data_IF_199114092589
#
_entry.id   IF_199114092589
#
_cell.length_a   1.000
_cell.length_b   1.000
_cell.length_c   1.000
_cell.angle_alpha   90.00
_cell.angle_beta   90.00
_cell.angle_gamma   90.00
#
_symmetry.space_group_name_H-M   'P 1'
#
loop_
_entity.id
_entity.type
_entity.pdbx_description
1 polymer ?
#
# COMPACT_ATOMS: atom_id res chain seq x y z
N UNK A 1 -16.63 13.82 -3.55
CA UNK A 1 -15.80 12.67 -3.56
C UNK A 1 -14.70 13.08 -3.97
N UNK A 2 -14.21 14.47 -4.70
CA UNK A 2 -13.06 15.00 -5.29
C UNK A 2 -12.48 15.38 -4.33
N UNK A 3 -13.28 15.63 -2.99
CA UNK A 3 -12.86 16.62 -1.70
C UNK A 3 -11.84 15.23 -0.92
N UNK A 4 -12.59 14.28 -0.68
CA UNK A 4 -12.04 13.20 0.38
C UNK A 4 -10.57 12.81 -0.24
N UNK A 5 -10.70 12.40 -1.62
CA UNK A 5 -9.31 11.97 -2.35
C UNK A 5 -8.73 12.91 -1.76
N UNK A 6 -8.52 14.32 -2.42
CA UNK A 6 -7.60 15.26 -2.20
C UNK A 6 -7.00 15.11 -0.85
N UNK A 7 -7.55 15.23 0.02
CA UNK A 7 -7.62 14.98 1.56
C UNK A 7 -6.70 13.57 1.88
N UNK A 8 -7.26 12.65 2.20
CA UNK A 8 -6.32 11.39 1.77
C UNK A 8 -5.19 11.58 1.10
N UNK A 9 -4.78 12.03 -0.49
CA UNK A 9 -3.62 12.31 -0.91
C UNK A 9 -2.53 13.26 -0.59
N UNK A 10 -3.45 14.52 -0.14
CA UNK A 10 -2.56 15.21 0.48
C UNK A 10 -1.64 14.82 1.70
N UNK A 11 -2.56 14.60 3.13
CA UNK A 11 -2.19 13.76 3.91
C UNK A 11 -0.99 12.63 3.75
N UNK A 12 -1.47 11.48 2.94
CA UNK A 12 -0.48 10.54 2.63
C UNK A 12 0.85 11.25 1.94
N UNK A 13 0.93 12.41 1.13
CA UNK A 13 2.17 12.91 0.88
C UNK A 13 2.70 13.87 1.64
N UNK A 14 2.16 14.32 3.10
CA UNK A 14 2.46 14.93 3.78
C UNK A 14 3.84 13.68 5.03
N UNK A 15 2.69 12.56 4.85
CA UNK A 15 3.69 11.83 5.86
C UNK A 15 4.49 11.18 5.49
N UNK A 16 4.47 11.17 4.05
CA UNK A 16 5.44 10.54 3.22
C UNK A 16 6.99 11.28 3.38
N UNK A 17 6.75 13.07 3.00
CA UNK A 17 7.33 13.94 2.89
C UNK A 17 8.09 13.98 4.46
N UNK A 18 7.63 13.86 5.42
CA UNK A 18 8.24 13.73 6.69
C UNK A 18 8.48 12.01 7.35
N UNK A 19 8.41 11.06 6.35
CA UNK A 19 9.20 9.85 6.69
C UNK A 19 10.29 9.05 5.79
N UNK A 20 9.83 8.60 4.31
CA UNK A 20 10.97 8.50 4.07
C UNK A 20 11.25 8.93 2.64
N UNK A 21 10.01 9.33 1.68
CA UNK A 21 10.54 10.18 0.53
C UNK A 21 9.32 10.96 0.13
N UNK A 22 9.98 12.24 -0.92
CA UNK A 22 9.39 13.08 -1.56
C UNK A 22 8.90 12.90 -2.61
N UNK A 23 9.11 11.84 -3.21
CA UNK A 23 7.69 11.03 -4.47
C UNK A 23 6.59 11.19 -3.37
N UNK A 24 5.70 12.20 -4.67
CA UNK A 24 4.12 12.23 -4.66
C UNK A 24 3.17 11.22 -5.24
N UNK A 25 2.44 10.59 -4.53
CA UNK A 25 1.69 9.64 -4.65
C UNK A 25 0.80 11.01 -5.82
N UNK A 26 0.10 10.07 -6.74
CA UNK A 26 -1.22 10.94 -7.43
C UNK A 26 -2.49 10.24 -7.45
N UNK A 27 -3.42 10.96 -7.15
CA UNK A 27 -4.64 10.30 -7.21
C UNK A 27 -5.78 10.48 -8.37
N UNK A 28 -5.95 9.05 -8.89
CA UNK A 28 -6.71 9.60 -10.55
C UNK A 28 -8.12 8.66 -10.26
N UNK A 29 -8.51 8.90 -10.91
CA UNK A 29 -10.16 8.28 -11.17
C UNK A 29 -9.76 7.07 -12.31
N UNK A 30 -10.35 5.75 -11.86
CA UNK A 30 -9.91 5.04 -13.28
C UNK A 30 -11.33 5.19 -13.89
N UNK A 31 -10.93 5.18 -15.40
CA UNK A 31 -12.07 4.94 -16.59
C UNK A 31 -12.72 3.39 -15.64
N UNK A 32 -13.93 3.58 -15.57
CA UNK A 32 -14.37 2.43 -15.72
C UNK A 32 -15.78 2.23 -16.58
N UNK A 33 -15.21 1.60 -17.55
CA UNK A 33 -15.74 1.34 -19.21
C UNK A 33 -17.28 1.12 -18.87
N UNK A 34 -18.22 1.90 -19.24
CA UNK A 34 -19.99 2.09 -19.43
C UNK A 34 -20.26 1.59 -18.49
N UNK A 35 -20.49 0.97 -17.30
CA UNK A 35 -21.20 0.48 -15.95
C UNK A 35 -21.51 1.26 -15.44
N UNK A 36 -22.34 2.04 -14.65
CA UNK A 36 -23.26 2.09 -13.33
C UNK A 36 -22.01 2.19 -11.74
N UNK A 37 -20.67 1.29 -11.98
CA UNK A 37 -20.15 1.19 -10.83
C UNK A 37 -19.90 2.46 -10.15
N UNK A 38 -19.64 3.19 -8.90
CA UNK A 38 -19.50 3.86 -8.35
C UNK A 38 -18.17 3.99 -8.62
N UNK A 39 -17.84 5.20 -8.83
CA UNK A 39 -16.37 6.27 -9.19
C UNK A 39 -15.07 5.70 -8.66
N UNK A 40 -14.28 4.32 -8.82
CA UNK A 40 -12.73 4.05 -8.53
C UNK A 40 -11.91 5.17 -8.55
N UNK A 41 -11.40 4.97 -7.49
CA UNK A 41 -9.97 5.70 -7.39
C UNK A 41 -8.88 5.42 -7.14
N UNK A 42 -7.34 5.53 -7.67
CA UNK A 42 -6.25 4.91 -7.48
C UNK A 42 -5.19 6.17 -7.15
N UNK A 43 -4.32 5.95 -5.96
CA UNK A 43 -3.52 6.44 -5.58
C UNK A 43 -2.42 5.64 -5.43
N UNK A 44 -1.12 5.96 -6.26
CA UNK A 44 0.34 5.64 -6.37
C UNK A 44 1.06 6.54 -6.81
N UNK A 45 2.53 5.90 -6.55
CA UNK A 45 3.62 7.24 -7.21
C UNK A 45 3.65 7.19 -9.06
N UNK A 46 3.52 8.67 -8.93
CA UNK A 46 3.53 8.69 -10.85
C UNK A 46 4.80 9.25 -11.06
N UNK A 47 5.86 9.33 -12.19
CA UNK A 47 7.08 10.50 -12.82
C UNK A 47 6.43 10.69 -14.03
N UNK A 48 6.45 11.78 -14.54
CA UNK A 48 6.04 12.04 -16.01
C UNK A 48 4.70 11.21 -16.46
N UNK A 49 3.53 10.99 -15.99
CA UNK A 49 2.16 10.17 -15.87
C UNK A 49 2.63 8.75 -15.66
N UNK A 50 3.48 8.44 -15.62
CA UNK A 50 3.67 6.73 -15.42
C UNK A 50 3.69 6.26 -14.04
N UNK A 51 3.30 4.90 -13.68
CA UNK A 51 3.70 4.85 -12.59
C UNK A 51 4.59 4.20 -11.71
N UNK A 52 5.34 4.62 -10.66
CA UNK A 52 6.72 4.44 -10.15
C UNK A 52 6.75 3.98 -9.05
N UNK A 53 7.73 4.27 -8.53
CA UNK A 53 8.74 3.71 -7.05
C UNK A 53 9.74 4.59 -6.56
N UNK A 54 8.99 4.93 -5.27
CA UNK A 54 10.01 6.20 -4.25
C UNK A 54 11.48 5.05 -4.16
N UNK A 55 12.29 5.74 -4.62
CA UNK A 55 13.65 5.15 -4.47
C UNK A 55 14.37 5.23 -2.46
N UNK A 56 14.40 4.42 -2.24
CA UNK A 56 14.60 4.04 -0.67
C UNK A 56 16.63 3.74 -0.64
N UNK A 57 16.89 4.70 0.59
CA UNK A 57 18.60 4.26 0.94
C UNK A 57 18.54 3.55 2.00
N UNK A 58 18.59 2.21 1.87
CA UNK A 58 18.59 1.16 2.59
C UNK A 58 19.84 1.10 3.65
N UNK A 59 20.42 -0.10 4.71
CA UNK A 59 21.87 -0.78 4.85
C UNK A 59 22.09 -1.97 4.03
N UNK A 60 20.61 -2.30 3.24
CA UNK A 60 20.90 -3.07 2.45
C UNK A 60 21.76 -2.58 0.84
N UNK A 61 21.55 -0.98 0.67
CA UNK A 61 21.89 -0.69 -0.65
C UNK A 61 20.18 -0.44 -1.00
N UNK A 62 20.30 0.69 -2.33
CA UNK A 62 18.85 1.10 -2.74
C UNK A 62 18.01 -0.09 -2.98
N UNK A 63 16.49 0.55 -2.93
CA UNK A 63 15.42 -1.05 -2.84
C UNK A 63 14.39 0.70 -3.35
N UNK A 64 13.56 0.02 -4.17
CA UNK A 64 11.84 1.20 -4.36
C UNK A 64 11.29 0.37 -3.28
N UNK A 65 10.23 1.44 -2.82
CA UNK A 65 9.14 1.24 -2.30
C UNK A 65 7.74 1.79 -3.38
N UNK A 66 7.01 1.03 -3.96
CA UNK A 66 5.88 0.84 -4.53
C UNK A 66 4.50 0.86 -3.11
N UNK A 67 3.64 1.91 -3.73
CA UNK A 67 2.13 1.82 -2.85
C UNK A 67 1.50 2.04 -3.89
N UNK A 68 0.50 1.78 -3.92
CA UNK A 68 -1.03 1.28 -4.85
C UNK A 68 -2.21 1.18 -3.79
N UNK A 69 -3.36 2.13 -3.74
CA UNK A 69 -3.87 2.19 -3.32
C UNK A 69 -5.87 2.19 -4.21
N UNK A 70 -6.20 1.36 -4.13
CA UNK A 70 -7.44 1.44 -5.03
C UNK A 70 -9.00 1.81 -3.43
N UNK A 71 -9.65 3.05 -3.97
CA UNK A 71 -11.27 3.25 -2.59
C UNK A 71 -12.11 3.60 -3.91
N UNK A 72 -13.33 2.95 -3.27
CA UNK A 72 -14.84 3.45 -3.57
C UNK A 72 -15.02 4.56 -3.39
N UNK A 73 -15.89 5.60 -3.57
CA UNK A 73 -16.98 6.50 -2.63
C UNK A 73 -17.76 5.70 -2.21
N UNK A 74 -17.97 5.75 -1.07
CA UNK A 74 -19.38 5.61 -0.39
C UNK A 74 -20.22 6.59 0.10
N UNK A 75 -21.70 6.82 0.15
CA UNK A 75 -21.79 8.26 0.49
C UNK A 75 -22.70 7.90 1.98
N UNK A 76 -21.97 8.58 2.78
CA UNK A 76 -22.18 8.32 4.29
C UNK A 76 -23.70 8.60 4.24
N UNK A 77 -24.27 8.68 5.63
CA UNK A 77 -26.19 8.93 5.61
C UNK A 77 -26.14 10.52 6.22
N UNK A 78 -24.95 10.79 6.86
CA UNK A 78 -25.23 12.84 6.45
C UNK A 78 -25.00 13.49 4.96
N UNK A 79 -24.79 12.45 3.95
CA UNK A 79 -24.15 12.72 2.18
C UNK A 79 -22.86 13.20 2.19
N UNK A 80 -22.01 13.06 3.18
CA UNK A 80 -20.81 13.21 2.76
C UNK A 80 -19.97 11.70 2.25
N UNK A 81 -19.03 11.95 1.19
CA UNK A 81 -18.47 11.04 0.36
C UNK A 81 -17.24 10.61 1.67
N UNK A 82 -17.44 9.10 1.77
CA UNK A 82 -16.61 8.37 2.62
C UNK A 82 -15.47 7.64 1.64
N UNK A 83 -14.03 7.52 1.83
CA UNK A 83 -13.32 6.34 0.89
C UNK A 83 -13.39 4.71 1.20
N UNK A 84 -13.87 4.13 0.85
CA UNK A 84 -13.59 2.64 1.10
C UNK A 84 -12.76 1.95 0.64
N UNK A 85 -11.16 1.86 0.75
CA UNK A 85 -10.53 0.76 0.29
C UNK A 85 -11.22 -0.47 -0.01
N UNK A 86 -10.99 -0.81 -1.50
CA UNK A 86 -10.85 -2.34 -2.02
C UNK A 86 -9.67 -2.76 -2.31
N UNK A 87 -8.55 -2.34 -2.55
CA UNK A 87 -7.11 -3.05 -2.64
C UNK A 87 -6.38 -2.38 -1.98
N UNK A 88 -4.86 -2.58 -1.71
CA UNK A 88 -3.76 -2.40 -1.59
C UNK A 88 -2.61 -2.92 -1.81
N UNK A 89 -1.29 -2.34 -1.95
CA UNK A 89 -0.27 -3.41 -2.39
C UNK A 89 0.83 -2.59 -2.27
N UNK A 90 1.52 -2.98 -1.46
CA UNK A 90 2.92 -1.82 -0.35
C UNK A 90 4.02 -3.12 -0.97
N UNK A 91 4.70 -2.64 -2.04
CA UNK A 91 6.09 -3.34 -1.68
C UNK A 91 7.34 -2.89 -2.04
N UNK A 92 8.54 -3.82 -1.48
CA UNK A 92 9.64 -3.18 -1.81
C UNK A 92 10.34 -3.94 -2.80
N UNK A 93 11.13 -3.43 -3.35
CA UNK A 93 11.99 -3.95 -4.85
C UNK A 93 13.53 -3.89 -4.67
N UNK A 94 14.10 -4.54 -5.32
CA UNK A 94 15.77 -4.79 -4.74
C UNK A 94 16.00 -3.89 -6.65
N UNK A 95 17.32 -2.91 -5.80
CA UNK A 95 17.79 -2.25 -7.30
C UNK A 95 18.04 -3.57 -8.11
N UNK A 96 17.48 -3.57 -9.31
CA UNK A 96 17.59 -4.44 -10.85
C UNK A 96 16.91 -5.59 -10.10
N UNK A 97 15.87 -5.23 -9.59
CA UNK A 97 14.78 -6.48 -9.82
C UNK A 97 13.34 -6.15 -10.24
N UNK A 98 12.87 -6.84 -11.36
CA UNK A 98 11.77 -6.56 -11.76
C UNK A 98 10.40 -7.33 -10.62
N UNK A 99 11.03 -8.02 -10.00
CA UNK A 99 9.86 -8.51 -9.16
C UNK A 99 9.60 -7.91 -7.58
N UNK A 100 8.99 -8.08 -6.74
CA UNK A 100 9.08 -7.48 -5.39
C UNK A 100 9.55 -8.56 -4.40
N UNK A 101 10.17 -7.82 -3.44
CA UNK A 101 10.76 -8.43 -2.67
C UNK A 101 10.01 -9.38 -1.43
N UNK A 102 9.27 -8.14 -0.78
CA UNK A 102 8.25 -8.18 0.13
C UNK A 102 6.90 -7.49 -0.31
N UNK A 103 6.04 -7.94 -0.41
CA UNK A 103 4.52 -7.66 -0.91
C UNK A 103 3.18 -7.29 0.44
N UNK A 104 2.50 -6.75 0.79
CA UNK A 104 1.59 -6.76 1.60
C UNK A 104 0.54 -6.99 0.40
N UNK A 105 -0.82 -7.35 0.56
CA UNK A 105 -1.86 -7.13 -0.43
C UNK A 105 -3.01 -7.14 0.21
N UNK A 106 -3.86 -6.45 0.17
CA UNK A 106 -5.51 -6.44 0.17
C UNK A 106 -6.47 -6.51 -0.80
N UNK A 107 -7.59 -7.31 -0.89
CA UNK A 107 -8.46 -7.23 -1.99
C UNK A 107 -9.69 -7.85 -0.97
N UNK A 108 -10.59 -6.53 -1.18
CA UNK A 108 -11.56 -6.74 -0.60
C UNK A 108 -12.65 -7.80 -1.21
N UNK A 109 -12.49 -7.59 -2.64
CA UNK A 109 -13.54 -8.89 -3.48
C UNK A 109 -12.82 -9.07 -4.22
N UNK A 110 -12.05 -10.15 -4.38
CA UNK A 110 -11.60 -10.52 -5.92
C UNK A 110 -12.04 -11.14 -6.81
N UNK A 111 -12.01 -10.55 -7.90
CA UNK A 111 -12.57 -10.70 -9.20
C UNK A 111 -12.15 -12.09 -10.11
N UNK A 112 -11.73 -13.55 -9.41
CA UNK A 112 -11.91 -14.89 -9.08
C UNK A 112 -12.56 -15.74 -8.69
N UNK A 113 -13.78 -16.08 -9.06
CA UNK A 113 -14.78 -16.72 -8.47
C UNK A 113 -14.55 -18.08 -7.45
N UNK A 114 -13.26 -18.41 -7.98
CA UNK A 114 -12.25 -19.44 -7.31
C UNK A 114 -11.53 -18.83 -6.20
N UNK A 115 -10.86 -17.47 -6.06
CA UNK A 115 -10.51 -17.12 -5.21
C UNK A 115 -10.82 -17.65 -3.56
N UNK A 116 -10.12 -18.52 -3.12
CA UNK A 116 -10.45 -19.12 -1.59
C UNK A 116 -9.55 -18.73 -0.59
N UNK A 117 -8.56 -18.05 -0.69
CA UNK A 117 -7.62 -17.48 -0.29
C UNK A 117 -7.74 -16.05 1.02
N UNK A 118 -6.81 -16.25 1.45
CA UNK A 118 -7.07 -14.78 2.86
C UNK A 118 -7.08 -13.49 1.88
N UNK A 119 -7.51 -12.47 2.53
CA UNK A 119 -7.87 -11.35 1.44
C UNK A 119 -6.60 -10.22 1.78
N UNK A 120 -6.06 -10.30 3.20
CA UNK A 120 -4.60 -9.57 3.41
C UNK A 120 -4.08 -10.85 3.44
N UNK A 121 -2.44 -10.66 2.51
CA UNK A 121 -1.52 -11.62 2.87
C UNK A 121 -0.19 -10.72 2.64
N UNK A 122 0.71 -11.52 3.06
CA UNK A 122 2.54 -11.03 2.40
C UNK A 122 2.83 -11.96 1.24
N UNK A 123 3.52 -11.28 0.49
CA UNK A 123 4.10 -12.59 -0.70
C UNK A 123 5.52 -12.02 -0.80
N UNK A 124 6.11 -12.63 -1.45
CA UNK A 124 7.42 -12.58 -1.69
C UNK A 124 8.43 -13.51 -2.18
N UNK A 125 9.43 -13.73 -2.86
CA UNK A 125 10.24 -14.90 -3.78
C UNK A 125 11.02 -15.51 -2.83
N UNK A 126 10.58 -15.49 -1.23
CA UNK A 126 11.65 -16.25 -0.56
C UNK A 126 11.05 -17.89 -0.64
N UNK A 127 11.94 -18.81 -0.36
CA UNK A 127 11.82 -20.41 -0.30
C UNK A 127 11.00 -20.39 1.41
N UNK A 128 10.47 -21.41 1.21
CA UNK A 128 10.09 -21.98 2.64
C UNK A 128 9.76 -23.23 2.61
N UNK A 129 10.40 -23.99 3.97
CA UNK A 129 10.20 -25.44 3.75
C UNK A 129 9.49 -25.52 4.50
N UNK A 130 8.28 -26.57 4.26
CA UNK A 130 7.24 -27.64 5.24
C UNK A 130 8.28 -28.71 5.09
N UNK A 131 8.16 -29.94 6.38
CA UNK A 131 8.13 -30.88 6.82
C UNK A 131 9.83 -31.48 5.57
N UNK A 132 9.16 -32.36 5.79
CA UNK A 132 10.77 -33.42 5.37
C UNK A 132 10.55 -33.69 3.62
N UNK A 133 9.73 -33.07 2.95
CA UNK A 133 9.72 -33.11 1.28
C UNK A 133 9.55 -32.02 0.36
N UNK A 134 9.59 -30.95 0.73
CA UNK A 134 9.07 -29.44 -0.09
C UNK A 134 9.66 -28.42 0.23
N UNK A 135 10.23 -27.31 -0.82
CA UNK A 135 10.03 -26.16 -0.99
C UNK A 135 9.47 -25.68 -1.36
N UNK A 136 8.48 -24.72 -1.05
CA UNK A 136 7.16 -23.54 -1.67
C UNK A 136 7.92 -22.01 -1.68
N UNK A 137 7.65 -21.33 -2.60
CA UNK A 137 7.66 -20.04 -2.61
C UNK A 137 6.86 -18.93 -1.66
N UNK A 138 6.71 -18.61 -1.07
CA UNK A 138 5.94 -17.18 -0.39
C UNK A 138 5.25 -16.67 -1.31
N UNK A 139 5.17 -16.95 -2.58
CA UNK A 139 4.66 -15.96 -3.76
C UNK A 139 3.54 -17.28 -4.13
N UNK A 140 3.67 -18.50 -3.65
CA UNK A 140 2.39 -19.61 -4.18
C UNK A 140 1.70 -19.39 -3.08
N UNK A 141 1.47 -18.56 -1.77
CA UNK A 141 0.91 -18.94 -0.59
C UNK A 141 0.22 -17.37 0.06
N UNK A 142 -0.58 -17.34 0.32
CA UNK A 142 -1.45 -16.43 0.40
C UNK A 142 -1.19 -16.17 2.60
N UNK A 143 0.14 -15.94 2.41
CA UNK A 143 0.59 -16.04 4.47
C UNK A 143 -0.53 -14.83 4.71
N UNK A 144 -1.64 -15.18 5.71
CA UNK A 144 -2.13 -14.14 6.16
C UNK A 144 -1.65 -13.20 7.33
N UNK A 145 -2.05 -11.87 7.15
CA UNK A 145 -1.29 -10.63 7.51
C UNK A 145 -1.86 -9.99 8.68
N UNK A 146 -3.08 -10.27 8.23
CA UNK A 146 -4.73 -8.89 8.57
C UNK A 146 -4.01 -7.57 7.74
N UNK A 147 -4.82 -6.54 8.54
CA UNK A 147 -4.90 -5.26 8.00
C UNK A 147 -3.51 -4.69 8.10
N UNK A 148 -2.82 -4.66 7.16
CA UNK A 148 -1.04 -3.48 7.42
C UNK A 148 -1.88 -2.09 6.90
N UNK A 149 -1.13 -1.28 7.89
CA UNK A 149 -1.23 0.25 7.57
C UNK A 149 0.00 0.33 6.99
N UNK A 150 -0.07 1.50 6.37
CA UNK A 150 0.92 2.22 5.67
C UNK A 150 2.36 2.69 6.39
N UNK A 151 1.39 3.37 7.49
CA UNK A 151 2.77 3.16 8.84
C UNK A 151 3.54 2.51 9.62
N UNK A 152 2.94 1.20 9.31
CA UNK A 152 3.77 0.21 9.63
C UNK A 152 4.69 -0.46 9.11
N UNK A 153 4.28 -0.29 7.54
CA UNK A 153 5.43 -0.45 6.32
C UNK A 153 5.90 0.68 6.21
N UNK A 154 5.74 1.87 7.08
CA UNK A 154 7.16 3.17 7.09
C UNK A 154 8.14 3.12 8.07
N UNK A 155 7.44 2.39 9.11
CA UNK A 155 8.37 2.18 10.80
C UNK A 155 8.82 1.38 10.02
N UNK A 156 8.59 0.61 9.16
CA UNK A 156 9.68 -1.03 8.80
C UNK A 156 10.40 -0.81 7.84
N UNK A 157 10.72 0.13 7.38
CA UNK A 157 11.49 0.85 6.47
C UNK A 157 12.67 1.67 7.04
N UNK A 158 12.16 2.32 8.16
CA UNK A 158 13.32 3.47 8.46
C UNK A 158 13.81 2.42 9.78
N UNK A 159 13.10 2.04 10.53
CA UNK A 159 13.93 0.95 11.87
C UNK A 159 14.61 -0.15 11.45
N UNK A 160 13.94 -0.87 10.56
CA UNK A 160 14.76 -2.30 10.03
C UNK A 160 15.07 -2.48 8.96
N UNK A 161 14.97 -1.50 7.80
CA UNK A 161 15.78 -1.29 6.76
C UNK A 161 17.02 -0.23 7.07
N UNK A 162 17.06 0.52 7.85
CA UNK A 162 17.64 1.85 8.35
C UNK A 162 17.42 3.20 7.36
N UNK A 163 16.13 3.07 6.40
CA UNK A 163 16.05 4.22 6.20
C UNK A 163 16.18 5.19 6.86
N UNK A 164 16.97 6.76 6.61
CA UNK A 164 17.41 7.46 7.01
C UNK A 164 15.78 8.46 7.37
N UNK A 165 14.53 8.98 8.34
CA UNK A 165 14.01 9.61 7.59
C UNK A 165 14.04 11.05 7.07
N UNK A 166 13.27 11.48 6.74
CA UNK A 166 13.43 12.92 6.56
C UNK A 166 12.86 13.70 7.63
N UNK A 167 12.47 13.76 8.78
CA UNK A 167 12.01 14.29 9.74
C UNK A 167 12.67 13.78 11.23
N UNK A 168 13.08 14.47 12.10
CA UNK A 168 13.57 13.48 13.32
C UNK A 168 12.28 13.27 14.15
N UNK A 169 10.71 13.91 13.45
CA UNK A 169 9.35 13.27 14.47
C UNK A 169 9.19 12.96 13.45
N UNK A 170 9.66 11.75 12.88
CA UNK A 170 9.03 10.84 11.91
C UNK A 170 7.67 10.20 12.61
N UNK A 171 8.08 9.55 13.68
CA UNK A 171 7.92 8.67 14.50
C UNK A 171 6.43 9.14 14.82
N UNK A 172 6.39 10.40 15.76
CA UNK A 172 4.96 10.86 15.83
C UNK A 172 3.74 11.67 14.38
N UNK A 173 5.00 11.97 13.43
CA UNK A 173 3.70 11.58 12.15
C UNK A 173 2.82 10.52 11.77
N UNK A 174 3.93 9.40 12.01
CA UNK A 174 3.12 7.88 11.94
C UNK A 174 1.99 7.73 13.19
N UNK A 175 2.39 8.29 14.26
CA UNK A 175 1.38 7.84 15.57
C UNK A 175 -0.22 8.77 15.26
N UNK A 176 0.21 10.48 14.78
CA UNK A 176 -1.05 11.07 14.35
C UNK A 176 -1.48 10.63 12.93
N UNK A 177 -1.17 9.96 11.98
CA UNK A 177 -1.83 9.78 10.93
C UNK A 177 -2.51 8.14 11.56
N UNK A 178 -2.45 7.62 11.96
CA UNK A 178 -3.22 6.60 12.32
C UNK A 178 -4.57 6.87 13.15
N UNK A 179 -4.23 7.88 13.82
CA UNK A 179 -5.46 8.36 14.12
C UNK A 179 -6.78 9.19 13.27
N UNK A 180 -6.32 9.18 12.32
CA UNK A 180 -7.12 10.42 11.26
C UNK A 180 -7.74 8.99 10.31
N UNK A 181 -7.25 8.08 9.88
CA UNK A 181 -7.50 6.91 8.84
C UNK A 181 -7.76 5.41 9.68
N UNK A 182 -8.32 4.87 10.78
CA UNK A 182 -8.29 4.06 11.59
C UNK A 182 -9.13 2.90 10.67
N UNK A 183 -8.48 1.45 10.31
CA UNK A 183 -8.75 0.38 9.98
C UNK A 183 -10.37 0.26 10.11
N UNK A 184 -11.17 -0.33 9.12
CA UNK A 184 -12.16 -0.67 9.28
C UNK A 184 -12.42 -1.80 10.13
N UNK A 185 -13.30 -1.16 11.02
CA UNK A 185 -13.53 -2.47 12.17
C UNK A 185 -14.54 -3.63 11.17
N UNK A 186 -13.93 -4.95 11.38
CA UNK A 186 -13.77 -5.89 10.67
C UNK A 186 -15.26 -6.62 10.85
#
# INVERSE_FOLDING_TARGET
MAEAVRDLADHLNALLARSVTRTRLVAFAAETGASRRPSRLYLTFRQGGNPTAARLQTHFGPMGLFLGQECSSIVAEDGTHRLQVIRYAYQLTGQDLDRALLRWEYVRDPNDRDARWCRHHLQGPVPLRFGDGGEVLLNDLHLPTGWVRLEEVLRFCIVDLGVRPLSPRWHEALVESVGLYPVPDL
#
